data_IF_461668363980
#
_entry.id   IF_461668363980
#
_cell.length_a   1.000
_cell.length_b   1.000
_cell.length_c   1.000
_cell.angle_alpha   90.00
_cell.angle_beta   90.00
_cell.angle_gamma   90.00
#
_symmetry.space_group_name_H-M   'P 1'
#
loop_
_entity.id
_entity.type
_entity.pdbx_description
1 polymer ?
#
# COMPACT_ATOMS: atom_id res chain seq x y z
N UNK A 1 22.64 55.19 2.91
CA UNK A 1 23.20 56.27 4.28
C UNK A 1 21.97 55.73 4.79
N UNK A 2 22.13 55.30 6.42
CA UNK A 2 23.44 55.24 7.12
C UNK A 2 23.53 53.35 7.83
N UNK A 3 24.40 53.61 8.43
CA UNK A 3 24.90 52.37 8.88
C UNK A 3 24.91 52.08 11.03
N UNK A 4 25.21 51.13 11.00
CA UNK A 4 25.39 51.48 12.85
C UNK A 4 24.97 50.16 13.16
N UNK A 5 25.34 49.13 13.45
CA UNK A 5 27.10 48.97 14.19
C UNK A 5 26.50 49.20 15.98
N UNK A 6 26.33 47.73 16.48
CA UNK A 6 26.32 47.94 17.88
C UNK A 6 26.77 46.27 18.16
N UNK A 7 27.86 46.28 18.54
CA UNK A 7 28.78 45.81 19.41
C UNK A 7 28.36 44.95 21.06
N UNK A 8 29.69 43.76 20.95
CA UNK A 8 29.00 42.76 21.90
C UNK A 8 29.47 43.62 23.49
N UNK A 9 28.71 43.02 24.52
CA UNK A 9 29.10 42.84 26.12
C UNK A 9 29.22 41.71 26.77
N UNK A 10 30.50 40.86 26.86
CA UNK A 10 30.37 39.46 27.97
C UNK A 10 30.18 39.92 29.14
N UNK A 11 29.02 39.43 29.95
CA UNK A 11 29.43 38.84 31.27
C UNK A 11 30.20 37.62 31.84
N UNK A 12 30.87 37.73 32.19
CA UNK A 12 31.68 36.51 33.32
C UNK A 12 31.00 35.77 34.00
N UNK A 13 31.05 34.43 33.83
CA UNK A 13 30.88 33.62 35.19
C UNK A 13 31.82 32.33 35.49
N UNK A 14 32.40 32.64 36.59
CA UNK A 14 33.49 31.90 36.45
C UNK A 14 33.41 30.08 36.99
N UNK A 15 33.90 29.46 36.36
CA UNK A 15 34.02 27.85 37.04
C UNK A 15 34.85 27.15 36.63
N UNK A 16 36.26 26.96 36.95
CA UNK A 16 37.63 26.17 36.38
C UNK A 16 37.41 24.99 36.32
N UNK A 17 38.53 24.98 34.86
CA UNK A 17 39.68 24.14 34.76
C UNK A 17 39.67 22.74 34.41
N UNK A 18 40.02 22.22 33.26
CA UNK A 18 40.98 21.24 33.44
C UNK A 18 41.63 21.13 31.47
N UNK A 19 42.51 21.44 31.35
CA UNK A 19 43.19 21.67 30.62
C UNK A 19 43.08 20.82 29.26
N UNK A 20 43.87 21.14 27.99
CA UNK A 20 44.06 21.71 26.77
C UNK A 20 44.57 19.71 26.27
N UNK A 21 43.39 19.98 24.82
CA UNK A 21 44.85 19.95 23.64
C UNK A 21 44.21 19.91 22.29
N UNK A 22 44.24 21.83 21.75
CA UNK A 22 44.10 21.83 20.66
C UNK A 22 44.92 21.12 19.37
N UNK A 23 44.40 20.56 18.17
CA UNK A 23 45.67 20.11 17.13
C UNK A 23 44.59 20.69 15.99
N UNK A 24 44.66 22.18 15.83
CA UNK A 24 43.97 22.66 14.05
C UNK A 24 44.95 21.60 13.35
N UNK A 25 43.97 20.92 12.60
CA UNK A 25 44.04 19.83 11.00
C UNK A 25 43.53 21.17 10.14
N UNK A 26 44.25 21.83 9.25
CA UNK A 26 43.70 22.32 8.10
C UNK A 26 43.76 21.75 7.09
N UNK A 27 42.28 22.02 6.59
CA UNK A 27 41.40 21.00 5.80
C UNK A 27 41.45 21.90 4.14
N UNK A 28 42.66 21.37 3.57
CA UNK A 28 42.59 21.67 2.50
C UNK A 28 41.57 21.05 1.20
N UNK A 29 40.65 21.42 0.95
CA UNK A 29 39.80 20.86 0.15
C UNK A 29 40.12 20.50 -1.66
N UNK A 30 40.38 19.65 -1.74
CA UNK A 30 40.89 18.82 -2.68
C UNK A 30 39.10 17.72 -3.31
N UNK A 31 38.32 18.93 -4.66
CA UNK A 31 37.19 18.58 -5.15
C UNK A 31 38.26 17.37 -5.88
N UNK A 32 37.57 16.19 -5.86
CA UNK A 32 37.62 14.97 -6.54
C UNK A 32 35.71 14.67 -7.41
N UNK A 33 35.75 14.99 -8.13
CA UNK A 33 34.72 14.45 -9.08
C UNK A 33 34.47 12.55 -9.72
N UNK A 34 33.64 12.31 -8.82
CA UNK A 34 33.74 10.54 -9.08
C UNK A 34 32.30 10.68 -10.21
N UNK A 35 32.33 10.33 -11.53
CA UNK A 35 31.40 9.92 -11.76
C UNK A 35 31.15 8.51 -11.59
N UNK A 36 30.14 7.87 -11.03
CA UNK A 36 29.93 6.41 -11.19
C UNK A 36 28.97 5.79 -11.79
N UNK A 37 28.17 5.58 -13.20
CA UNK A 37 27.06 4.73 -13.07
C UNK A 37 26.95 3.50 -12.99
N UNK A 38 25.85 2.67 -12.03
CA UNK A 38 25.20 1.57 -11.89
C UNK A 38 26.20 0.22 -10.96
N UNK A 39 25.87 -0.34 -10.08
CA UNK A 39 25.70 -1.28 -9.57
C UNK A 39 26.45 -1.25 -8.06
N UNK A 40 25.99 -1.37 -7.09
CA UNK A 40 26.45 -1.45 -5.67
C UNK A 40 27.73 -1.42 -5.12
N UNK A 41 28.56 -1.22 -4.79
CA UNK A 41 29.68 -1.71 -4.48
C UNK A 41 30.26 -1.14 -2.88
N UNK A 42 30.77 -1.93 -2.16
CA UNK A 42 30.79 -1.65 -0.90
C UNK A 42 32.40 -0.80 -0.78
N UNK A 43 32.06 -0.01 -0.14
CA UNK A 43 33.32 0.91 -0.09
C UNK A 43 34.29 0.91 1.38
N UNK A 44 34.77 0.14 1.47
CA UNK A 44 35.64 0.41 2.57
C UNK A 44 36.79 1.14 2.47
N UNK A 45 36.95 2.58 3.61
CA UNK A 45 37.45 3.01 3.28
C UNK A 45 38.70 3.42 5.02
N UNK A 46 39.73 2.80 4.66
CA UNK A 46 41.24 2.65 5.83
C UNK A 46 41.77 4.02 5.93
N UNK A 47 40.88 4.77 6.72
CA UNK A 47 42.04 5.67 7.48
C UNK A 47 42.66 5.54 8.57
N UNK A 48 44.13 5.26 7.95
CA UNK A 48 45.49 5.12 9.04
C UNK A 48 45.34 6.39 9.97
N UNK A 49 44.80 6.61 10.65
CA UNK A 49 45.72 7.36 12.03
C UNK A 49 45.73 6.54 12.87
N UNK A 50 47.45 6.20 13.29
CA UNK A 50 47.71 5.56 14.28
C UNK A 50 47.09 5.97 15.73
N UNK A 51 45.73 5.50 15.68
CA UNK A 51 44.93 4.47 16.97
C UNK A 51 43.55 3.60 16.86
N UNK A 52 44.20 2.47 17.31
CA UNK A 52 42.59 1.49 16.96
C UNK A 52 42.50 1.48 15.66
N UNK A 53 42.45 0.33 14.68
CA UNK A 53 42.13 -0.55 13.45
C UNK A 53 40.20 -0.79 13.93
N UNK A 54 39.66 0.88 13.38
CA UNK A 54 38.47 0.96 12.92
C UNK A 54 37.69 0.93 11.35
N UNK A 55 38.31 -0.42 10.92
CA UNK A 55 37.54 -0.80 9.65
C UNK A 55 36.13 -0.74 9.44
N UNK A 56 35.44 1.00 8.89
CA UNK A 56 34.34 1.63 8.94
C UNK A 56 33.76 1.10 7.40
N UNK A 57 32.66 -0.05 7.46
CA UNK A 57 32.28 -0.67 6.32
C UNK A 57 30.82 -0.01 6.18
N UNK A 58 30.92 1.17 5.08
CA UNK A 58 29.60 1.35 4.47
C UNK A 58 29.09 0.26 2.97
N UNK A 59 27.87 0.15 3.07
CA UNK A 59 27.28 -0.53 1.89
C UNK A 59 25.63 0.03 1.90
N UNK A 60 25.16 0.21 0.90
CA UNK A 60 23.77 0.64 0.59
C UNK A 60 22.65 -0.05 1.23
N UNK A 61 22.01 0.37 1.93
CA UNK A 61 20.65 0.10 2.83
C UNK A 61 19.78 -1.01 1.79
N UNK A 62 19.95 -1.95 1.06
CA UNK A 62 19.39 -2.82 0.48
C UNK A 62 17.95 -3.78 0.67
N UNK A 63 17.05 -4.19 -0.34
CA UNK A 63 16.30 -5.26 1.00
C UNK A 63 16.89 -6.48 0.19
N UNK A 64 17.18 -7.70 1.07
CA UNK A 64 17.40 -8.95 1.38
C UNK A 64 16.39 -9.74 1.69
N UNK A 65 16.41 -10.69 1.19
CA UNK A 65 15.99 -11.83 1.32
C UNK A 65 16.90 -13.14 2.16
N UNK A 66 16.86 -13.93 3.43
CA UNK A 66 17.18 -14.68 3.82
C UNK A 66 16.87 -16.10 2.99
N UNK A 67 17.76 -17.08 3.64
CA UNK A 67 17.65 -18.64 2.88
C UNK A 67 16.30 -19.06 3.74
N UNK A 68 15.65 -18.80 4.51
CA UNK A 68 14.40 -19.65 4.92
C UNK A 68 12.75 -18.50 4.69
N UNK A 69 13.07 -17.78 3.25
CA UNK A 69 11.88 -16.73 2.83
C UNK A 69 11.79 -15.27 3.60
N UNK A 70 12.30 -15.32 4.64
CA UNK A 70 12.35 -13.83 5.47
C UNK A 70 12.96 -12.28 4.68
N UNK A 71 11.98 -11.49 4.45
CA UNK A 71 12.44 -10.23 4.02
C UNK A 71 13.22 -9.32 4.74
N UNK A 72 14.27 -8.80 5.17
CA UNK A 72 14.30 -7.64 5.64
C UNK A 72 15.22 -6.14 4.94
N UNK A 73 16.22 -5.43 5.76
CA UNK A 73 17.36 -4.82 5.40
C UNK A 73 18.73 -5.22 5.29
N UNK A 74 19.48 -4.38 4.50
CA UNK A 74 20.75 -5.17 4.43
C UNK A 74 21.36 -4.42 5.46
N UNK A 75 21.68 -4.43 6.81
CA UNK A 75 22.24 -3.85 7.48
C UNK A 75 24.16 -4.37 8.63
N UNK A 76 24.75 -3.74 8.43
CA UNK A 76 25.50 -4.15 9.49
C UNK A 76 25.03 -4.51 10.78
N UNK A 77 26.24 -6.20 11.48
CA UNK A 77 25.13 -6.38 12.24
C UNK A 77 25.20 -5.32 13.62
N UNK A 78 26.24 -4.27 14.08
CA UNK A 78 26.21 -3.24 14.85
C UNK A 78 24.31 -2.63 14.95
N UNK A 79 24.40 -2.29 13.61
CA UNK A 79 23.03 -1.31 13.09
C UNK A 79 21.69 -1.92 13.48
N UNK A 80 21.87 -3.35 13.00
CA UNK A 80 21.02 -4.37 12.89
C UNK A 80 20.36 -4.25 14.50
N UNK A 81 21.48 -4.84 15.24
CA UNK A 81 20.74 -4.54 16.63
C UNK A 81 20.85 -3.11 16.93
N UNK A 82 21.00 -2.18 16.83
CA UNK A 82 20.47 -1.01 17.15
C UNK A 82 19.66 -0.55 17.02
N UNK A 83 18.84 -1.37 15.61
CA UNK A 83 17.33 -1.05 15.42
C UNK A 83 16.33 -1.87 15.87
N UNK A 84 16.89 -2.76 16.81
CA UNK A 84 16.56 -3.88 17.67
C UNK A 84 15.84 -5.13 16.68
N UNK A 85 16.67 -5.15 15.00
CA UNK A 85 16.12 -6.13 14.54
C UNK A 85 16.79 -7.65 15.08
N UNK A 86 16.46 -8.50 13.83
CA UNK A 86 17.14 -9.84 14.18
C UNK A 86 17.80 -9.98 12.90
N UNK A 87 18.74 -10.41 12.95
CA UNK A 87 19.99 -10.98 11.56
C UNK A 87 19.18 -12.20 11.16
N UNK A 88 18.83 -12.22 10.29
CA UNK A 88 18.35 -13.27 9.23
C UNK A 88 18.84 -13.89 8.38
N UNK A 89 20.32 -13.96 8.41
CA UNK A 89 21.49 -14.38 7.09
C UNK A 89 21.62 -13.55 7.00
N UNK A 90 23.18 -13.83 6.03
CA UNK A 90 23.65 -12.58 5.25
C UNK A 90 23.83 -11.93 3.99
N UNK A 91 24.03 -10.98 3.82
CA UNK A 91 23.93 -9.66 2.75
C UNK A 91 25.55 -9.57 2.11
N UNK A 92 25.39 -8.60 1.27
CA UNK A 92 26.43 -7.36 0.91
C UNK A 92 27.83 -8.38 0.98
N UNK A 93 27.54 -9.61 0.13
CA UNK A 93 28.77 -10.46 -0.23
C UNK A 93 29.27 -10.84 1.76
N UNK A 94 28.89 -10.59 2.39
CA UNK A 94 29.40 -11.21 3.73
C UNK A 94 29.43 -9.79 4.89
N UNK A 95 29.09 -8.71 4.27
CA UNK A 95 29.66 -7.66 5.20
C UNK A 95 28.71 -7.38 5.84
N UNK A 96 27.52 -7.27 5.28
CA UNK A 96 25.85 -6.89 6.47
C UNK A 96 25.51 -8.23 6.80
N UNK A 97 24.17 -8.27 7.61
CA UNK A 97 23.17 -9.22 8.06
C UNK A 97 21.47 -8.87 7.38
N UNK A 98 20.91 -9.53 7.03
CA UNK A 98 19.75 -9.40 6.65
C UNK A 98 18.95 -9.68 7.50
N UNK A 99 18.83 -7.94 8.12
CA UNK A 99 17.95 -7.46 9.04
C UNK A 99 16.59 -7.23 8.89
N UNK A 100 15.87 -8.09 10.18
CA UNK A 100 14.59 -7.73 10.03
C UNK A 100 14.24 -6.67 11.57
N UNK A 101 13.85 -6.06 11.34
CA UNK A 101 12.74 -5.30 12.60
C UNK A 101 11.45 -4.95 12.70
N UNK A 102 11.21 -6.16 13.98
CA UNK A 102 10.00 -6.21 13.81
C UNK A 102 9.73 -5.07 15.09
N UNK A 103 8.32 -4.24 15.20
CA UNK A 103 7.74 -3.69 16.05
C UNK A 103 6.28 -3.87 16.65
N UNK A 104 5.73 -4.22 17.78
CA UNK A 104 4.69 -4.01 18.08
C UNK A 104 4.12 -2.95 18.98
N UNK A 105 3.03 -3.51 20.16
CA UNK A 105 2.05 -2.12 20.18
C UNK A 105 2.84 -1.28 21.33
N UNK A 106 2.98 -0.39 21.21
CA UNK A 106 3.56 1.36 21.53
C UNK A 106 4.51 1.31 21.46
N UNK A 107 5.56 0.75 20.05
CA UNK A 107 6.85 0.85 19.52
C UNK A 107 6.68 1.81 18.34
N UNK A 108 7.93 2.29 18.15
CA UNK A 108 8.03 3.67 17.19
C UNK A 108 8.08 2.54 15.53
N UNK A 109 8.07 2.89 14.51
CA UNK A 109 8.81 2.54 13.08
C UNK A 109 9.77 3.83 12.53
N UNK A 110 10.77 3.77 12.80
CA UNK A 110 11.94 4.53 12.11
C UNK A 110 12.49 4.50 10.79
N UNK A 111 12.81 2.86 10.98
CA UNK A 111 13.29 2.46 9.41
C UNK A 111 12.83 1.59 8.43
N UNK A 112 13.08 2.07 7.21
CA UNK A 112 12.08 1.88 6.09
C UNK A 112 12.05 -0.26 5.94
N UNK A 113 11.10 -0.80 5.42
CA UNK A 113 11.02 -1.73 5.73
C UNK A 113 10.72 -2.88 6.69
N UNK A 114 10.50 -2.18 7.27
CA UNK A 114 10.09 -2.82 8.99
C UNK A 114 9.11 -3.33 9.05
N UNK A 115 8.45 -4.23 9.91
CA UNK A 115 7.32 -5.12 10.58
C UNK A 115 6.14 -4.62 11.68
N UNK A 116 4.81 -4.33 11.53
CA UNK A 116 4.09 -4.15 12.14
C UNK A 116 3.94 -5.44 12.43
N UNK A 117 3.75 -6.64 13.69
CA UNK A 117 3.21 -7.35 14.40
C UNK A 117 2.64 -7.64 15.51
N UNK A 118 1.64 -8.77 15.44
CA UNK A 118 0.69 -9.18 16.75
C UNK A 118 1.90 -9.49 17.92
N UNK A 119 1.40 -9.53 19.26
CA UNK A 119 2.22 -8.65 20.27
C UNK A 119 2.51 -10.70 20.34
N UNK A 120 2.15 -11.53 20.04
CA UNK A 120 2.34 -13.10 20.13
C UNK A 120 3.34 -13.41 19.41
N UNK A 121 3.23 -13.11 18.33
CA UNK A 121 4.52 -13.08 16.88
C UNK A 121 5.83 -12.52 17.11
N UNK A 122 5.61 -11.23 17.87
CA UNK A 122 7.21 -10.27 18.94
C UNK A 122 7.67 -11.66 19.68
N UNK A 123 6.27 -11.79 20.73
CA UNK A 123 7.06 -12.34 21.85
C UNK A 123 7.83 -13.95 21.39
N UNK A 124 7.53 -14.41 20.65
CA UNK A 124 7.58 -15.70 20.15
C UNK A 124 6.82 -16.71 21.00
N UNK A 125 6.03 -16.38 21.62
CA UNK A 125 5.04 -17.41 22.80
C UNK A 125 4.23 -17.91 22.17
N UNK A 126 3.60 -19.02 22.48
CA UNK A 126 2.31 -19.78 21.69
C UNK A 126 1.55 -19.26 22.44
N UNK A 127 0.66 -18.26 23.27
CA UNK A 127 -0.16 -17.48 23.88
C UNK A 127 -1.06 -16.99 22.53
N UNK A 128 -2.61 -16.70 23.03
CA UNK A 128 -3.34 -15.97 22.28
C UNK A 128 -2.99 -14.03 22.40
N UNK A 129 -3.50 -13.39 21.48
CA UNK A 129 -3.40 -12.32 21.12
C UNK A 129 -4.97 -11.68 22.39
N UNK A 130 -4.23 -10.89 23.03
CA UNK A 130 -5.30 -10.19 24.21
C UNK A 130 -6.96 -9.61 23.62
N UNK A 131 -7.70 -9.94 23.94
CA UNK A 131 -9.17 -9.76 23.94
C UNK A 131 -9.63 -8.21 24.12
N UNK A 132 -9.79 -7.10 23.81
CA UNK A 132 -10.02 -5.84 23.47
C UNK A 132 -8.87 -5.05 23.62
N UNK A 133 -7.77 -5.51 23.01
CA UNK A 133 -6.24 -4.91 22.67
C UNK A 133 -6.87 -3.46 21.64
N UNK A 134 -6.20 -2.69 21.90
CA UNK A 134 -5.87 -1.49 21.24
C UNK A 134 -4.10 -1.70 20.83
N UNK A 135 -3.68 -2.28 19.98
CA UNK A 135 -1.97 -2.48 19.70
C UNK A 135 -2.27 -1.29 18.51
N UNK A 136 -1.35 -0.06 18.39
CA UNK A 136 -0.95 0.66 17.99
C UNK A 136 0.91 0.63 17.30
N UNK A 137 1.40 0.65 16.08
CA UNK A 137 3.15 1.44 16.32
C UNK A 137 2.54 2.73 15.57
N UNK A 138 3.39 3.40 15.71
CA UNK A 138 3.73 4.69 15.45
C UNK A 138 4.80 5.01 13.97
N UNK A 139 4.60 4.89 13.02
CA UNK A 139 5.42 5.50 11.70
C UNK A 139 6.39 6.59 12.07
N UNK A 140 7.65 6.87 11.95
CA UNK A 140 8.32 8.22 11.67
C UNK A 140 8.95 7.63 10.15
N UNK A 141 9.07 9.19 9.45
CA UNK A 141 9.46 8.62 8.32
C UNK A 141 10.83 8.58 8.52
N UNK A 142 11.54 7.56 7.30
CA UNK A 142 12.73 7.37 7.21
C UNK A 142 14.15 8.56 7.19
N UNK A 143 12.56 9.39 6.45
CA UNK A 143 13.80 10.45 5.60
C UNK A 143 12.64 11.54 5.23
N UNK A 144 12.99 13.00 5.00
CA UNK A 144 11.65 14.23 4.61
C UNK A 144 11.87 13.85 3.29
N UNK A 145 12.30 12.93 2.19
CA UNK A 145 11.91 12.81 1.22
C UNK A 145 10.77 11.63 1.06
N UNK A 146 10.60 10.94 2.10
CA UNK A 146 9.35 9.26 1.96
C UNK A 146 8.06 10.39 1.41
N UNK A 147 7.22 9.96 0.56
CA UNK A 147 6.34 10.46 0.21
C UNK A 147 4.65 9.72 0.31
N UNK A 148 5.19 8.11 0.31
CA UNK A 148 4.14 7.10 0.68
C UNK A 148 4.61 6.10 1.39
N UNK A 149 4.11 5.39 2.64
CA UNK A 149 3.47 4.31 2.64
C UNK A 149 3.20 2.77 2.06
N UNK A 150 3.62 1.98 1.72
CA UNK A 150 3.02 0.61 1.10
C UNK A 150 3.11 -0.26 2.32
N UNK A 151 1.97 -0.93 2.77
CA UNK A 151 1.44 -1.75 3.77
C UNK A 151 0.93 -2.79 3.12
N UNK A 152 2.20 -3.78 3.20
CA UNK A 152 1.65 -4.97 2.63
C UNK A 152 1.36 -6.38 3.89
N UNK A 153 0.27 -6.80 3.74
CA UNK A 153 -0.36 -7.57 4.34
C UNK A 153 0.21 -8.99 4.81
N UNK A 154 1.64 -9.06 4.46
CA UNK A 154 2.25 -10.29 4.64
C UNK A 154 1.41 -11.47 5.53
N UNK A 155 0.79 -11.09 6.96
CA UNK A 155 -0.43 -11.92 7.38
C UNK A 155 -1.68 -11.23 8.08
N UNK A 156 -2.89 -11.38 7.86
CA UNK A 156 -3.57 -10.53 8.43
C UNK A 156 -5.58 -10.92 8.70
N UNK A 157 -5.30 -12.24 10.06
CA UNK A 157 -6.50 -12.75 10.19
C UNK A 157 -6.99 -12.21 11.64
N UNK A 158 -8.18 -11.18 11.80
CA UNK A 158 -9.09 -10.53 12.54
C UNK A 158 -10.29 -10.74 12.09
N UNK A 159 -11.12 -10.81 13.26
CA UNK A 159 -12.63 -10.95 12.74
C UNK A 159 -12.77 -9.67 12.21
N UNK A 160 -14.12 -10.05 11.23
CA UNK A 160 -14.35 -9.39 10.23
C UNK A 160 -15.55 -8.84 10.00
N UNK A 161 -16.35 -8.27 8.99
CA UNK A 161 -17.61 -7.21 9.33
C UNK A 161 -18.36 -8.06 10.43
N UNK A 162 -19.53 -7.02 10.94
CA UNK A 162 -20.46 -7.48 11.77
C UNK A 162 -21.75 -8.10 10.77
N UNK A 163 -21.72 -9.63 10.58
CA UNK A 163 -22.62 -10.27 9.91
C UNK A 163 -23.82 -10.64 10.79
N UNK A 164 -23.60 -10.32 12.09
CA UNK A 164 -24.47 -10.65 13.10
C UNK A 164 -25.89 -9.64 12.98
N UNK A 165 -25.62 -8.55 13.09
CA UNK A 165 -26.64 -7.10 13.20
C UNK A 165 -26.62 -6.98 11.97
N UNK A 166 -26.47 -7.41 10.81
CA UNK A 166 -26.37 -7.22 9.35
C UNK A 166 -25.61 -5.71 8.84
N UNK A 167 -24.94 -5.32 9.50
CA UNK A 167 -24.35 -3.35 9.17
C UNK A 167 -23.30 -3.79 8.37
N UNK A 168 -22.61 -5.21 8.69
CA UNK A 168 -21.06 -5.21 7.56
C UNK A 168 -20.19 -4.15 8.41
N UNK A 169 -20.00 -3.64 8.82
CA UNK A 169 -19.00 -2.52 9.26
C UNK A 169 -17.86 -3.63 10.19
N UNK A 170 -16.94 -3.02 10.04
CA UNK A 170 -15.60 -3.79 11.37
C UNK A 170 -15.71 -2.98 12.29
N UNK A 171 -17.06 -3.65 13.14
CA UNK A 171 -17.44 -3.29 14.61
C UNK A 171 -16.53 -3.69 15.82
N UNK A 172 -16.44 -5.10 14.98
CA UNK A 172 -15.68 -6.03 16.28
C UNK A 172 -14.64 -5.68 16.04
N UNK A 173 -13.06 -6.16 15.02
CA UNK A 173 -11.75 -5.76 15.07
C UNK A 173 -11.74 -4.73 13.70
N UNK A 174 -10.67 -3.90 13.92
CA UNK A 174 -10.59 -2.74 12.89
C UNK A 174 -9.18 -2.63 12.58
N UNK A 175 -8.29 -2.37 11.80
CA UNK A 175 -7.41 -1.91 11.23
C UNK A 175 -7.33 -0.36 10.56
N UNK A 176 -7.25 0.43 11.44
CA UNK A 176 -7.10 1.96 10.64
C UNK A 176 -5.46 2.44 10.64
N UNK A 177 -5.43 3.35 9.63
CA UNK A 177 -4.29 4.51 9.45
C UNK A 177 -4.73 5.70 9.70
N UNK A 178 -3.77 6.40 10.65
CA UNK A 178 -4.26 7.75 10.81
C UNK A 178 -3.04 8.64 11.09
N UNK A 179 -3.26 9.99 10.26
CA UNK A 179 -1.89 10.96 10.26
C UNK A 179 -1.14 11.11 8.83
N UNK A 180 -1.83 10.14 7.90
CA UNK A 180 -1.64 10.04 6.38
C UNK A 180 -2.47 11.33 5.82
N UNK A 181 -1.76 12.14 4.48
CA UNK A 181 -2.48 13.16 3.63
C UNK A 181 -4.00 12.89 3.97
N UNK A 182 -4.58 14.35 4.21
CA UNK A 182 -6.00 14.27 3.97
C UNK A 182 -7.52 13.86 2.82
N UNK A 183 -6.24 13.74 1.74
CA UNK A 183 -6.99 12.96 0.44
C UNK A 183 -6.41 11.78 0.19
N UNK A 184 -5.96 11.10 1.28
CA UNK A 184 -5.85 9.80 1.36
C UNK A 184 -6.10 8.60 2.31
N UNK A 185 -7.77 9.10 2.48
CA UNK A 185 -8.13 7.94 3.60
C UNK A 185 -8.01 6.82 3.27
N UNK A 186 -7.51 5.96 4.09
CA UNK A 186 -7.57 4.26 4.59
C UNK A 186 -8.82 4.14 5.31
N UNK A 187 -9.16 2.92 4.20
CA UNK A 187 -10.78 2.63 5.33
C UNK A 187 -10.15 1.53 6.07
N UNK A 188 -11.24 1.67 7.37
CA UNK A 188 -11.18 0.49 8.46
C UNK A 188 -11.12 -0.93 7.34
N UNK A 189 -10.24 -1.98 7.51
CA UNK A 189 -9.74 -2.87 6.59
C UNK A 189 -10.37 -4.18 8.14
N UNK A 190 -11.11 -4.95 8.15
CA UNK A 190 -10.78 -6.57 8.64
C UNK A 190 -11.30 -7.52 8.32
N UNK A 191 -11.13 -8.67 8.98
CA UNK A 191 -11.29 -10.15 8.38
C UNK A 191 -10.10 -10.45 7.47
N UNK A 192 -10.27 -11.38 6.64
CA UNK A 192 -9.11 -11.65 6.31
C UNK A 192 -8.34 -11.49 5.11
N UNK A 193 -7.48 -11.12 4.81
CA UNK A 193 -6.72 -9.51 3.83
C UNK A 193 -4.94 -10.31 3.93
N UNK A 194 -4.78 -11.31 4.01
CA UNK A 194 -3.46 -12.32 3.99
C UNK A 194 -3.29 -12.54 2.07
N UNK A 195 -1.73 -11.47 2.22
CA UNK A 195 -1.39 -11.44 0.76
C UNK A 195 -2.09 -10.20 0.00
N UNK A 196 -2.77 -9.06 0.38
CA UNK A 196 -3.04 -8.12 -0.11
C UNK A 196 -1.80 -6.59 0.23
N UNK A 197 -2.45 -5.70 -0.13
CA UNK A 197 -1.59 -3.94 0.43
C UNK A 197 -2.58 -3.01 0.43
N UNK A 198 -2.17 -1.88 1.29
CA UNK A 198 -2.24 -0.55 0.83
C UNK A 198 -1.37 0.30 0.58
N UNK A 199 -1.69 1.00 0.05
CA UNK A 199 -1.06 2.61 -0.09
C UNK A 199 -1.56 3.78 0.62
N UNK A 200 -0.99 4.76 1.33
CA UNK A 200 -1.06 5.55 1.93
C UNK A 200 -0.33 6.74 2.10
N UNK A 201 -0.73 7.97 1.35
CA UNK A 201 0.27 8.88 0.84
C UNK A 201 0.71 9.81 2.22
N UNK A 202 1.76 10.17 2.49
CA UNK A 202 2.64 11.00 3.50
C UNK A 202 3.31 12.16 2.62
N UNK A 203 2.97 12.80 1.74
CA UNK A 203 3.79 13.96 1.34
C UNK A 203 3.84 15.08 1.69
N UNK A 204 2.66 15.30 2.36
CA UNK A 204 2.43 16.63 3.12
C UNK A 204 1.76 16.97 3.98
N UNK A 205 2.43 15.73 4.75
CA UNK A 205 2.52 15.61 6.28
C UNK A 205 3.91 15.27 6.67
N UNK A 206 4.14 16.15 8.39
CA UNK A 206 5.55 15.13 8.50
C UNK A 206 5.34 14.13 9.38
N UNK A 207 4.39 13.86 9.72
CA UNK A 207 3.81 12.79 10.39
C UNK A 207 3.63 13.06 12.44
N UNK A 208 3.65 11.89 12.93
CA UNK A 208 4.11 9.94 12.87
C UNK A 208 2.96 10.06 12.07
N UNK A 209 2.64 8.60 11.07
CA UNK A 209 1.78 7.99 10.75
C UNK A 209 0.96 6.99 11.84
N UNK A 210 0.30 6.24 12.34
CA UNK A 210 -0.34 5.98 13.22
C UNK A 210 -1.06 4.26 12.62
N UNK A 211 -0.20 3.43 12.71
CA UNK A 211 -1.31 2.20 12.33
C UNK A 211 -1.78 1.74 14.00
N UNK A 212 -3.24 1.32 13.47
CA UNK A 212 -3.58 0.99 14.66
C UNK A 212 -4.73 -0.28 14.95
N UNK A 213 -4.45 -1.17 15.39
CA UNK A 213 -5.45 -2.81 15.98
C UNK A 213 -6.61 -2.10 16.56
N UNK A 214 -7.30 -2.37 16.50
CA UNK A 214 -8.51 -2.11 17.35
C UNK A 214 -9.01 -3.60 17.24
N UNK A 215 -9.68 -4.12 18.72
CA UNK A 215 -9.53 -5.75 18.66
C UNK A 215 -11.30 -5.43 19.89
N UNK A 216 -11.84 -6.55 19.42
CA UNK A 216 -13.48 -6.39 20.74
C UNK A 216 -12.58 -7.65 21.81
N UNK A 217 -13.54 -7.63 22.34
CA UNK A 217 -13.68 -8.53 23.75
C UNK A 217 -13.67 -9.82 23.55
N UNK A 218 -14.24 -10.35 22.28
CA UNK A 218 -14.34 -11.66 22.10
C UNK A 218 -13.39 -12.17 21.85
N UNK A 219 -13.32 -13.79 22.14
CA UNK A 219 -12.30 -14.63 21.85
C UNK A 219 -12.00 -15.43 20.70
N UNK A 220 -11.13 -14.29 20.20
CA UNK A 220 -11.07 -15.28 18.82
C UNK A 220 -9.31 -15.30 18.38
N UNK A 221 -8.79 -16.67 17.69
CA UNK A 221 -7.21 -16.68 16.99
C UNK A 221 -7.52 -15.04 16.15
N UNK A 222 -6.29 -14.10 16.46
CA UNK A 222 -5.88 -13.28 15.68
C UNK A 222 -4.48 -13.42 15.29
N UNK A 223 -4.21 -12.69 14.35
CA UNK A 223 -2.65 -12.43 13.98
C UNK A 223 -2.65 -11.76 13.10
N UNK A 224 -1.73 -10.72 12.74
CA UNK A 224 -0.63 -9.98 11.94
C UNK A 224 0.52 -9.59 11.85
N UNK A 225 1.07 -9.44 10.60
CA UNK A 225 2.12 -8.94 10.01
C UNK A 225 2.15 -8.06 8.75
N UNK A 226 2.73 -6.58 9.29
CA UNK A 226 2.36 -5.89 8.00
C UNK A 226 3.40 -5.39 7.81
N UNK A 227 4.22 -5.68 6.49
CA UNK A 227 5.15 -5.38 6.20
C UNK A 227 5.60 -3.49 6.42
N UNK A 228 5.60 -2.54 6.34
CA UNK A 228 5.93 -1.32 6.46
C UNK A 228 7.20 -1.04 5.13
N UNK A 229 6.49 -0.22 4.19
CA UNK A 229 7.37 -0.05 3.55
C UNK A 229 7.12 1.92 3.02
N UNK A 230 8.32 2.40 3.18
CA UNK A 230 8.66 4.14 2.59
C UNK A 230 8.97 3.89 1.57
N UNK A 231 8.32 5.08 1.06
CA UNK A 231 8.34 5.10 -0.61
C UNK A 231 8.79 6.43 -1.03
N UNK A 232 10.07 6.71 -1.63
CA UNK A 232 10.56 8.00 -2.15
C UNK A 232 9.61 9.05 -3.34
N UNK A 233 9.87 10.10 -2.57
CA UNK A 233 8.79 10.75 -3.75
C UNK A 233 9.64 10.87 -5.17
N UNK A 234 10.95 10.39 -5.58
CA UNK A 234 11.25 10.01 -6.58
C UNK A 234 10.88 8.67 -7.35
N UNK A 235 10.46 7.61 -6.72
CA UNK A 235 10.59 6.57 -6.97
C UNK A 235 9.22 6.23 -8.06
N UNK A 236 10.20 5.40 -8.52
CA UNK A 236 9.58 4.53 -10.00
C UNK A 236 8.29 3.68 -9.54
N UNK A 237 8.36 3.69 -8.36
CA UNK A 237 7.51 2.47 -7.40
C UNK A 237 6.00 3.60 -6.65
N UNK A 238 6.09 4.72 -7.03
CA UNK A 238 4.85 5.60 -6.36
C UNK A 238 3.37 5.09 -7.41
N UNK A 239 3.07 4.42 -6.51
CA UNK A 239 1.41 4.64 -6.50
C UNK A 239 1.04 5.76 -7.24
N UNK A 240 0.07 6.06 -8.50
CA UNK A 240 -0.50 7.13 -8.75
C UNK A 240 -1.46 8.26 -7.39
N UNK A 241 -1.92 9.29 -7.74
CA UNK A 241 -2.67 9.67 -6.42
C UNK A 241 -4.25 9.30 -6.09
N UNK A 242 -4.49 8.86 -5.43
CA UNK A 242 -5.85 8.45 -5.36
C UNK A 242 -6.33 7.10 -5.48
N UNK A 243 -5.06 5.97 -5.33
CA UNK A 243 -5.22 4.81 -5.17
C UNK A 243 -4.56 4.51 -4.18
N UNK A 244 -5.91 3.46 -3.69
CA UNK A 244 -5.40 2.48 -2.19
C UNK A 244 -4.44 1.49 -2.56
N UNK A 245 -4.81 1.02 -3.78
CA UNK A 245 -4.03 -0.53 -4.30
C UNK A 245 -3.41 0.23 -5.47
N UNK A 246 -2.46 -0.29 -5.41
CA UNK A 246 -1.51 -0.79 -6.92
C UNK A 246 -0.80 -1.72 -6.98
N UNK A 247 -1.43 -2.39 -8.47
CA UNK A 247 -0.88 -3.45 -8.84
C UNK A 247 0.55 -3.35 -9.78
N UNK A 248 1.48 -3.48 -9.66
CA UNK A 248 2.69 -3.39 -10.57
C UNK A 248 2.80 -4.38 -11.35
N UNK A 249 2.56 -5.69 -11.26
CA UNK A 249 2.90 -6.88 -12.01
C UNK A 249 2.35 -7.15 -13.17
N UNK A 250 2.34 -7.72 -14.59
CA UNK A 250 1.82 -7.92 -15.93
C UNK A 250 0.78 -8.31 -15.60
N UNK A 251 0.32 -9.20 -15.16
CA UNK A 251 -0.93 -10.40 -14.64
C UNK A 251 -1.14 -10.45 -13.14
N UNK A 252 -2.40 -10.71 -12.43
CA UNK A 252 -2.62 -10.91 -11.51
C UNK A 252 -4.32 -11.00 -11.25
N UNK A 253 -4.39 -11.41 -9.85
CA UNK A 253 -5.35 -11.24 -9.43
C UNK A 253 -5.64 -10.22 -8.40
N UNK A 254 -6.60 -9.47 -8.09
CA UNK A 254 -7.30 -8.30 -7.57
C UNK A 254 -8.69 -8.71 -7.43
N UNK A 255 -9.31 -8.70 -5.18
CA UNK A 255 -10.40 -8.92 -4.59
C UNK A 255 -10.23 -7.53 -3.87
N UNK A 256 -11.64 -7.80 -3.22
CA UNK A 256 -11.85 -6.56 -2.29
C UNK A 256 -11.45 -7.11 -0.97
N UNK A 257 -11.28 -6.51 0.11
CA UNK A 257 -10.91 -6.67 1.62
C UNK A 257 -11.97 -7.80 2.28
N UNK A 258 -11.68 -8.71 2.79
CA UNK A 258 -12.02 -9.72 3.32
C UNK A 258 -12.65 -10.72 2.64
N UNK A 259 -12.22 -10.63 1.37
CA UNK A 259 -12.52 -11.89 0.01
C UNK A 259 -12.08 -13.18 0.35
N UNK A 260 -12.44 -14.02 1.34
CA UNK A 260 -12.42 -15.16 1.47
C UNK A 260 -12.74 -16.18 0.64
N UNK A 261 -12.02 -16.55 -0.57
CA UNK A 261 -12.41 -17.66 -1.39
C UNK A 261 -12.16 -18.87 -0.51
N UNK A 262 -12.88 -19.65 -0.16
CA UNK A 262 -12.72 -20.79 1.04
C UNK A 262 -11.36 -21.47 1.37
N UNK A 263 -11.04 -20.86 2.36
CA UNK A 263 -9.05 -21.07 2.95
C UNK A 263 -9.25 -22.55 3.01
N UNK A 264 -8.29 -22.75 2.42
CA UNK A 264 -7.27 -24.13 2.49
C UNK A 264 -5.71 -23.72 2.86
N UNK A 265 -5.86 -22.98 4.17
CA UNK A 265 -4.35 -23.26 4.45
C UNK A 265 -4.11 -23.64 6.12
N UNK A 266 -4.25 -24.70 6.15
CA UNK A 266 -3.80 -25.30 7.70
C UNK A 266 -4.20 -24.60 9.18
N UNK A 267 -5.30 -25.43 8.69
CA UNK A 267 -6.09 -26.05 10.79
C UNK A 267 -6.02 -25.12 11.21
N UNK A 268 -7.00 -24.82 11.50
CA UNK A 268 -8.27 -23.61 11.99
C UNK A 268 -9.75 -23.58 11.32
N UNK A 269 -10.09 -24.54 12.59
CA UNK A 269 -11.58 -25.18 12.57
C UNK A 269 -12.38 -24.00 13.21
N UNK A 270 -12.29 -22.26 12.90
CA UNK A 270 -13.01 -21.75 13.45
C UNK A 270 -13.99 -21.47 12.22
N UNK A 271 -15.44 -21.89 12.50
CA UNK A 271 -16.48 -21.94 11.67
C UNK A 271 -17.09 -20.13 11.23
N UNK A 272 -16.07 -19.44 10.92
CA UNK A 272 -16.22 -17.86 11.13
C UNK A 272 -17.16 -17.79 9.61
N UNK A 273 -18.33 -17.62 9.93
CA UNK A 273 -19.18 -17.43 8.74
C UNK A 273 -19.50 -15.56 7.93
N UNK A 274 -18.30 -15.15 8.63
CA UNK A 274 -18.11 -13.78 8.14
C UNK A 274 -17.83 -13.35 7.10
N UNK A 275 -18.01 -14.23 5.91
CA UNK A 275 -17.89 -13.96 4.40
C UNK A 275 -18.63 -12.38 3.25
N UNK A 276 -18.16 -11.49 3.35
CA UNK A 276 -18.82 -10.40 2.74
C UNK A 276 -17.42 -9.42 2.52
N UNK A 277 -17.74 -8.27 1.70
CA UNK A 277 -16.71 -7.45 1.74
C UNK A 277 -16.72 -6.22 2.86
N UNK A 278 -16.68 -5.77 3.70
CA UNK A 278 -16.46 -4.51 4.81
C UNK A 278 -17.77 -3.66 4.07
N UNK A 279 -18.39 -2.83 5.04
CA UNK A 279 -19.16 -1.78 4.30
C UNK A 279 -17.94 -0.22 4.21
N UNK A 280 -18.50 0.68 3.76
CA UNK A 280 -17.36 2.31 3.76
C UNK A 280 -16.56 1.60 2.98
N UNK A 281 -16.09 0.72 2.40
CA UNK A 281 -15.08 0.92 1.06
C UNK A 281 -15.07 1.39 0.35
N UNK A 282 -14.67 2.91 0.09
CA UNK A 282 -14.56 3.98 -1.06
C UNK A 282 -13.34 3.46 -1.14
N UNK A 283 -12.61 2.96 -2.25
CA UNK A 283 -11.45 3.13 -2.70
C UNK A 283 -11.24 2.70 -4.07
N UNK A 284 -9.93 3.15 -4.79
CA UNK A 284 -9.69 2.79 -6.28
C UNK A 284 -8.46 1.66 -5.82
N UNK A 285 -8.62 0.72 -7.08
CA UNK A 285 -7.43 -0.17 -7.71
C UNK A 285 -6.75 0.31 -8.46
N UNK A 286 -5.37 0.58 -8.82
CA UNK A 286 -4.48 0.86 -10.39
C UNK A 286 -3.56 -0.10 -10.35
N UNK A 287 -3.18 -0.02 -11.60
CA UNK A 287 -2.66 -0.88 -12.09
C UNK A 287 -1.28 -0.13 -12.98
N UNK A 288 -0.52 -0.88 -12.83
CA UNK A 288 0.45 -0.42 -13.53
C UNK A 288 0.67 -1.46 -15.21
N UNK A 289 0.62 -0.56 -16.04
CA UNK A 289 0.77 -1.14 -17.16
C UNK A 289 2.29 -1.97 -17.57
N UNK A 290 1.94 -3.04 -18.21
CA UNK A 290 3.32 -3.33 -18.23
C UNK A 290 3.69 -3.31 -19.61
N UNK A 291 5.24 -2.92 -19.79
CA UNK A 291 6.13 -2.41 -20.66
C UNK A 291 5.86 -2.92 -22.10
N UNK A 292 5.41 -2.19 -22.81
CA UNK A 292 5.13 -2.63 -24.49
C UNK A 292 3.65 -3.29 -24.50
N UNK A 293 2.98 -3.03 -23.41
CA UNK A 293 1.27 -3.08 -23.25
C UNK A 293 0.24 -2.20 -23.27
N UNK A 294 -0.82 -1.82 -24.11
CA UNK A 294 -1.32 -1.29 -24.35
C UNK A 294 -3.33 -1.35 -23.89
N UNK A 295 -3.17 -2.26 -23.40
CA UNK A 295 -4.60 -2.61 -22.93
C UNK A 295 -4.53 -3.23 -21.59
N UNK A 296 -5.54 -3.29 -20.46
CA UNK A 296 -5.67 -4.15 -19.61
C UNK A 296 -6.90 -4.76 -19.59
N UNK A 297 -6.52 -5.91 -19.31
CA UNK A 297 -7.55 -6.68 -19.43
C UNK A 297 -8.05 -7.55 -17.82
N UNK A 298 -9.11 -7.04 -17.94
CA UNK A 298 -10.09 -7.56 -16.51
C UNK A 298 -11.01 -8.88 -16.75
N UNK A 299 -11.08 -9.90 -16.38
CA UNK A 299 -11.79 -10.90 -16.43
C UNK A 299 -12.67 -11.68 -14.78
N UNK A 300 -13.41 -11.96 -15.03
CA UNK A 300 -14.18 -12.91 -13.69
C UNK A 300 -13.52 -13.86 -13.09
N UNK A 301 -13.01 -14.33 -12.02
CA UNK A 301 -12.18 -15.08 -11.57
C UNK A 301 -13.11 -15.80 -10.57
N UNK A 302 -14.09 -16.92 -11.12
CA UNK A 302 -14.96 -17.45 -10.09
C UNK A 302 -16.46 -16.33 -10.03
N UNK A 303 -17.43 -16.98 -9.76
CA UNK A 303 -18.15 -15.87 -9.08
C UNK A 303 -18.09 -15.09 -9.17
N UNK A 304 -18.75 -13.99 -9.42
CA UNK A 304 -18.26 -12.33 -9.31
C UNK A 304 -19.77 -11.77 -8.69
N UNK A 305 -19.97 -10.89 -7.53
CA UNK A 305 -21.44 -10.40 -7.07
C UNK A 305 -20.51 -9.42 -6.48
N UNK A 306 -21.37 -8.66 -6.63
CA UNK A 306 -21.33 -6.91 -5.56
C UNK A 306 -23.20 -6.41 -5.08
N UNK A 307 -23.19 -7.25 -3.85
CA UNK A 307 -24.44 -6.57 -3.18
C UNK A 307 -25.75 -7.65 -3.71
N UNK A 308 -24.97 -8.98 -4.50
CA UNK A 308 -25.96 -9.82 -5.20
C UNK A 308 -26.32 -10.72 -4.04
N UNK A 309 -27.29 -11.06 -3.35
CA UNK A 309 -28.28 -12.75 -2.74
C UNK A 309 -28.11 -13.25 -4.06
N UNK A 310 -27.87 -14.69 -3.80
CA UNK A 310 -27.92 -15.65 -5.16
C UNK A 310 -28.82 -15.70 -5.52
N UNK A 311 -28.96 -15.97 -6.93
CA UNK A 311 -30.22 -16.07 -7.88
C UNK A 311 -30.90 -17.34 -6.80
N UNK A 312 -31.82 -16.62 -6.57
CA UNK A 312 -32.82 -17.88 -6.35
C UNK A 312 -33.50 -18.22 -7.57
N UNK A 313 -33.01 -19.71 -7.67
CA UNK A 313 -33.86 -20.39 -8.89
C UNK A 313 -35.31 -20.19 -8.74
N UNK A 314 -35.65 -19.37 -9.09
CA UNK A 314 -37.29 -19.11 -9.47
C UNK A 314 -37.83 -19.36 -10.96
N UNK A 315 -37.86 -20.38 -11.56
CA UNK A 315 -39.12 -20.73 -12.23
C UNK A 315 -38.52 -20.05 -13.52
N UNK A 316 -38.08 -21.04 -14.60
CA UNK A 316 -38.45 -20.56 -16.16
C UNK A 316 -38.56 -19.51 -16.80
N UNK A 317 -37.53 -19.39 -17.96
CA UNK A 317 -37.83 -18.65 -18.88
C UNK A 317 -37.03 -17.45 -19.81
N UNK A 318 -35.80 -18.76 -20.32
CA UNK A 318 -35.19 -18.76 -21.68
C UNK A 318 -34.53 -17.11 -21.71
N UNK A 319 -34.60 -16.29 -21.35
CA UNK A 319 -33.81 -14.95 -22.19
C UNK A 319 -32.45 -14.86 -21.72
N UNK A 320 -31.82 -14.56 -22.67
CA UNK A 320 -30.44 -14.04 -22.19
C UNK A 320 -30.62 -12.50 -21.83
N UNK A 321 -30.69 -12.44 -20.36
CA UNK A 321 -30.37 -10.93 -19.84
C UNK A 321 -29.53 -10.30 -20.32
N UNK A 322 -29.71 -9.25 -20.95
CA UNK A 322 -28.54 -8.46 -21.24
C UNK A 322 -28.57 -8.16 -20.36
N UNK A 323 -26.85 -7.48 -20.01
CA UNK A 323 -26.29 -6.51 -18.80
C UNK A 323 -26.84 -5.46 -19.37
N UNK A 324 -27.79 -4.70 -18.50
CA UNK A 324 -27.87 -3.38 -18.14
C UNK A 324 -27.23 -2.70 -17.64
N UNK A 325 -26.20 -1.89 -18.22
CA UNK A 325 -25.42 -0.59 -17.75
C UNK A 325 -26.51 0.05 -17.19
N UNK A 326 -26.60 0.31 -15.84
CA UNK A 326 -27.36 1.60 -14.97
C UNK A 326 -28.66 0.75 -14.18
N UNK A 327 -28.51 -0.08 -13.46
CA UNK A 327 -28.93 -0.32 -12.25
C UNK A 327 -28.28 -0.51 -10.88
N UNK A 328 -28.08 0.05 -10.39
CA UNK A 328 -27.06 -0.07 -9.26
C UNK A 328 -28.11 1.05 -8.37
N UNK A 329 -29.39 0.80 -8.77
CA UNK A 329 -30.71 1.43 -7.46
C UNK A 329 -31.33 0.65 -7.28
N UNK A 330 -31.30 0.24 -5.56
CA UNK A 330 -31.42 -1.09 -4.58
C UNK A 330 -33.02 -0.59 -4.40
N UNK A 331 -33.81 -1.05 -5.42
CA UNK A 331 -35.27 -1.42 -5.45
C UNK A 331 -36.00 -1.99 -4.28
N UNK A 332 -34.87 -2.35 -3.16
CA UNK A 332 -35.38 -3.01 -1.99
C UNK A 332 -36.19 -1.68 -0.71
N UNK A 333 -35.89 -0.93 -1.21
CA UNK A 333 -36.35 0.60 0.19
C UNK A 333 -37.47 1.62 -0.84
N UNK A 334 -37.66 1.16 -1.67
CA UNK A 334 -38.52 2.30 -2.56
C UNK A 334 -37.88 3.59 -2.60
N UNK A 335 -37.06 3.86 -1.87
CA UNK A 335 -35.75 4.67 -1.79
C UNK A 335 -34.55 4.31 -3.16
N UNK A 336 -34.13 5.63 -3.39
CA UNK A 336 -32.98 5.29 -4.55
C UNK A 336 -31.53 5.43 -3.61
N UNK A 337 -31.19 4.52 -3.08
CA UNK A 337 -30.07 4.20 -2.23
C UNK A 337 -29.40 3.74 -3.41
N UNK A 338 -28.00 3.91 -3.75
CA UNK A 338 -27.25 3.58 -4.72
C UNK A 338 -27.13 1.82 -3.86
N UNK A 339 -26.62 0.61 -4.83
CA UNK A 339 -26.23 -0.41 -4.53
C UNK A 339 -24.64 -0.20 -4.38
N UNK A 340 -24.41 -1.13 -3.43
CA UNK A 340 -22.73 -1.01 -4.30
C UNK A 340 -21.93 -1.57 -5.53
N UNK A 341 -21.44 -0.59 -5.91
CA UNK A 341 -20.98 -1.40 -7.56
C UNK A 341 -19.35 -1.13 -7.47
N UNK A 342 -18.75 -1.31 -8.32
CA UNK A 342 -17.43 -1.40 -8.94
C UNK A 342 -17.27 -0.67 -10.53
N UNK A 343 -16.69 0.48 -9.80
CA UNK A 343 -16.53 1.12 -11.63
C UNK A 343 -15.26 1.43 -12.05
N UNK A 344 -15.61 0.97 -13.44
CA UNK A 344 -14.54 0.64 -14.62
C UNK A 344 -14.78 1.83 -15.53
N UNK A 345 -13.54 2.51 -15.52
CA UNK A 345 -13.73 4.37 -16.51
C UNK A 345 -14.79 4.80 -16.12
N UNK A 346 -15.72 5.02 -16.41
CA UNK A 346 -17.01 5.50 -16.02
C UNK A 346 -18.68 5.07 -15.89
N UNK A 347 -18.22 3.78 -15.85
CA UNK A 347 -19.19 2.58 -16.28
C UNK A 347 -19.34 1.71 -14.16
N UNK A 348 -20.75 2.40 -13.49
CA UNK A 348 -20.76 1.07 -12.75
C UNK A 348 -21.03 -0.50 -13.06
N UNK A 349 -20.46 -1.55 -12.21
CA UNK A 349 -21.07 -2.42 -11.98
C UNK A 349 -21.64 -3.37 -11.07
N UNK A 350 -22.65 -3.69 -10.24
CA UNK A 350 -23.41 -4.14 -9.32
C UNK A 350 -24.04 -5.87 -9.91
N UNK A 351 -24.13 -6.22 -8.86
CA UNK A 351 -24.64 -7.66 -8.45
C UNK A 351 -23.78 -8.95 -9.37
N UNK A 352 -24.28 -9.56 -9.95
CA UNK A 352 -23.29 -10.62 -10.44
C UNK A 352 -22.96 -9.91 -12.35
N UNK A 353 -23.41 -8.93 -12.52
CA UNK A 353 -23.78 -8.05 -13.55
C UNK A 353 -22.71 -7.45 -13.96
N UNK A 354 -21.30 -8.58 -14.49
CA UNK A 354 -19.82 -8.06 -14.95
C UNK A 354 -19.57 -8.98 -15.91
N UNK A 355 -19.18 -8.75 -17.12
CA UNK A 355 -19.06 -9.16 -18.62
C UNK A 355 -17.82 -10.57 -18.00
N UNK A 356 -17.58 -11.00 -19.17
CA UNK A 356 -16.43 -12.54 -18.99
C UNK A 356 -15.41 -11.76 -19.14
N UNK A 357 -14.99 -10.92 -19.65
CA UNK A 357 -14.21 -9.82 -19.96
C UNK A 357 -14.25 -8.00 -20.03
N UNK A 358 -13.73 -7.38 -19.34
CA UNK A 358 -13.44 -6.08 -20.37
C UNK A 358 -11.94 -5.73 -20.72
N UNK A 359 -11.68 -4.78 -21.91
CA UNK A 359 -10.57 -4.25 -21.98
C UNK A 359 -10.53 -3.25 -22.30
N UNK A 360 -9.78 -2.95 -21.67
CA UNK A 360 -9.26 -1.19 -21.93
C UNK A 360 -8.49 -0.61 -23.29
N UNK A 361 -9.71 0.38 -23.79
CA UNK A 361 -8.66 0.85 -25.19
C UNK A 361 -8.18 1.79 -24.93
N UNK A 362 -6.75 1.73 -24.50
CA UNK A 362 -5.79 3.36 -24.33
C UNK A 362 -5.25 2.87 -25.85
N UNK A 363 -6.09 3.65 -26.93
CA UNK A 363 -5.46 4.40 -28.25
C UNK A 363 -4.25 4.89 -27.75
N UNK A 364 -4.20 6.07 -26.96
CA UNK A 364 -3.27 7.23 -26.73
C UNK A 364 -1.55 6.12 -26.44
N UNK A 365 -1.56 5.62 -25.84
CA UNK A 365 -0.11 4.77 -25.59
C UNK A 365 0.24 4.07 -26.53
N UNK A 366 -0.34 3.94 -27.87
CA UNK A 366 -0.40 2.65 -28.43
C UNK A 366 -0.12 3.49 -30.23
N UNK A 367 -0.19 4.59 -30.00
CA UNK A 367 -0.54 5.19 -31.42
C UNK A 367 0.94 6.69 -31.56
N UNK A 368 1.57 6.73 -32.42
CA UNK A 368 1.91 7.73 -33.21
C UNK A 368 0.68 7.72 -34.25
N UNK A 369 -0.55 7.29 -34.15
CA UNK A 369 -1.67 7.92 -35.07
C UNK A 369 -2.98 7.56 -34.34
N UNK A 370 -3.53 8.75 -34.41
CA UNK A 370 -4.89 9.04 -34.30
C UNK A 370 -6.16 8.00 -34.25
N UNK A 371 -6.81 8.53 -33.13
CA UNK A 371 -8.41 8.29 -32.55
C UNK A 371 -9.48 7.08 -33.82
N UNK A 372 -10.15 6.37 -32.24
CA UNK A 372 -10.92 5.50 -32.18
C UNK A 372 -10.94 4.77 -31.16
N UNK A 373 -12.93 5.18 -31.43
CA UNK A 373 -13.67 4.82 -29.74
C UNK A 373 -13.94 3.44 -29.36
N UNK A 374 -14.09 3.23 -28.31
CA UNK A 374 -14.28 2.20 -27.33
C UNK A 374 -15.17 1.50 -28.68
N UNK A 375 -14.81 -0.01 -28.67
CA UNK A 375 -15.76 -0.82 -29.70
C UNK A 375 -16.48 -2.22 -28.52
N UNK A 376 -17.79 -2.08 -28.37
CA UNK A 376 -18.28 -2.70 -27.67
C UNK A 376 -18.96 -3.64 -28.88
N UNK A 377 -18.58 -5.42 -28.60
CA UNK A 377 -18.37 -6.40 -29.37
C UNK A 377 -20.43 -6.76 -29.32
N UNK A 378 -21.63 -5.86 -29.59
CA UNK A 378 -22.51 -6.89 -29.96
C UNK A 378 -23.01 -7.00 -31.52
N UNK A 379 -22.66 -8.53 -31.00
CA UNK A 379 -23.16 -9.15 -32.72
C UNK A 379 -24.97 -9.11 -32.96
N UNK A 380 -24.90 -8.47 -33.99
CA UNK A 380 -26.37 -8.39 -34.63
C UNK A 380 -26.20 -8.75 -35.93
N UNK A 381 -27.04 -9.63 -36.55
CA UNK A 381 -27.57 -10.13 -37.79
C UNK A 381 -28.24 -8.82 -38.40
N UNK A 382 -28.53 -7.64 -39.25
CA UNK A 382 -29.60 -7.87 -39.83
C UNK A 382 -28.88 -7.31 -41.41
N UNK A 383 -30.00 -7.95 -42.57
CA UNK A 383 -29.71 -7.61 -43.61
C UNK A 383 -29.68 -6.07 -44.63
N UNK A 384 -29.28 -5.75 -45.22
CA UNK A 384 -29.08 -4.55 -46.46
C UNK A 384 -30.83 -3.28 -46.01
N UNK A 385 -29.98 -2.12 -45.99
CA UNK A 385 -30.62 -1.02 -46.49
C UNK A 385 -29.80 0.35 -47.07
N UNK A 386 -30.01 0.72 -48.08
CA UNK A 386 -29.26 2.05 -48.31
C UNK A 386 -28.90 2.95 -47.39
N UNK A 387 -27.94 4.10 -47.73
CA UNK A 387 -28.15 5.32 -47.35
C UNK A 387 -28.87 6.11 -47.59
N UNK A 388 -28.74 7.34 -46.80
CA UNK A 388 -27.87 8.24 -46.95
C UNK A 388 -27.17 9.46 -45.77
N UNK A 389 -26.17 10.07 -45.86
CA UNK A 389 -25.30 10.66 -45.03
C UNK A 389 -26.07 12.56 -44.77
N UNK A 390 -25.52 12.82 -43.54
CA UNK A 390 -25.01 14.22 -42.94
C UNK A 390 -24.58 14.56 -42.09
N UNK A 391 -23.18 14.71 -41.57
CA UNK A 391 -22.72 16.21 -41.40
C UNK A 391 -22.11 16.27 -40.35
N UNK A 392 -20.60 16.18 -40.19
CA UNK A 392 -19.81 16.10 -38.79
C UNK A 392 -19.91 18.31 -37.90
N UNK A 393 -20.40 17.88 -36.84
CA UNK A 393 -20.35 18.91 -36.12
C UNK A 393 -19.35 18.89 -34.78
N UNK A 394 -17.77 18.83 -35.13
CA UNK A 394 -16.58 18.81 -33.79
C UNK A 394 -17.16 19.95 -32.50
N UNK A 395 -17.36 19.94 -31.59
CA UNK A 395 -17.66 20.94 -30.23
C UNK A 395 -16.69 19.83 -29.60
N UNK A 396 -15.16 20.55 -29.15
CA UNK A 396 -14.62 20.83 -28.52
C UNK A 396 -15.34 21.38 -26.78
N UNK A 397 -15.30 20.20 -25.73
CA UNK A 397 -15.64 20.62 -24.65
C UNK A 397 -14.83 20.13 -23.94
N UNK A 398 -13.62 21.50 -22.72
CA UNK A 398 -13.39 20.94 -21.90
C UNK A 398 -13.89 20.86 -20.60
N UNK A 399 -13.92 20.21 -19.21
CA UNK A 399 -14.37 20.60 -18.10
C UNK A 399 -13.56 19.91 -17.16
N UNK A 400 -12.75 20.45 -16.13
CA UNK A 400 -12.25 20.20 -15.48
C UNK A 400 -13.34 20.29 -13.98
N UNK A 401 -13.37 20.20 -12.86
CA UNK A 401 -14.30 20.12 -11.89
C UNK A 401 -14.40 19.49 -10.85
N UNK A 402 -13.52 20.43 -9.79
CA UNK A 402 -13.68 20.06 -8.26
C UNK A 402 -15.56 19.75 -7.95
N UNK A 403 -15.80 19.28 -6.58
CA UNK A 403 -16.66 19.37 -5.76
C UNK A 403 -16.09 19.18 -4.13
N UNK A 404 -16.49 20.36 -3.31
CA UNK A 404 -16.59 20.20 -2.12
C UNK A 404 -16.79 18.83 -1.43
#
# INVERSE_FOLDING_TARGET
>A
MHRTTVTDECIVSRGTFNVLCFVCVVLTSAKSTVTSSGKGGVVASQRSARWGLFNWVEFANEPCVSRHGFSGVCLTSSECSLHGGVARGRCANGYGVCCQVMKTCGETISSNNSYFVDPVTMAGSLTSVPNGLHCAVTVNKAGAGVCQLRLNLERFDVIGPDVSSVSGVCSHDAFSVSGQDTNSVVPLICGLNHGQHVYASVADVDGPVRLSMILARNETLRSWKIRVIQIPCGSQRLAPPGCLQYHEDPTGRVSSFNYASGAPFGGGSTGRLETGYPNFQSYSICFRLAAGSCSLRLAKDGPFGVDAPPAQDGGDGGGRRKPVANRCEDFRFRSPLQADFLMLGVQPFCGDDFPDHLETGNSVFCSGRELGALKTNERHSEKNRLLPKREKEEREVWCGGSYI
#
